data_IF_054338486587
#
_entry.id   IF_054338486587
#
_cell.length_a   1.000
_cell.length_b   1.000
_cell.length_c   1.000
_cell.angle_alpha   90.00
_cell.angle_beta   90.00
_cell.angle_gamma   90.00
#
_symmetry.space_group_name_H-M   'P 1'
#
loop_
_entity.id
_entity.type
_entity.pdbx_description
1 polymer ?
#
# COMPACT_ATOMS: atom_id res chain seq x y z
N UNK A 1 43.79 30.48 -24.28
CA UNK A 1 41.95 31.42 -24.88
C UNK A 1 40.90 30.47 -25.42
N UNK A 2 39.83 30.76 -24.99
CA UNK A 2 38.68 29.42 -25.04
C UNK A 2 38.67 28.12 -24.35
N UNK A 3 37.68 27.75 -23.88
CA UNK A 3 36.70 28.47 -22.94
C UNK A 3 36.21 27.14 -21.84
N UNK A 4 36.19 27.42 -20.63
CA UNK A 4 35.82 26.69 -19.59
C UNK A 4 34.09 26.14 -19.84
N UNK A 5 33.86 24.92 -20.67
CA UNK A 5 32.74 24.21 -19.74
C UNK A 5 32.71 24.19 -18.53
N UNK A 6 31.66 24.67 -18.01
CA UNK A 6 30.63 24.81 -16.43
C UNK A 6 29.95 23.57 -16.42
N UNK A 7 29.91 22.66 -15.89
CA UNK A 7 29.11 21.25 -15.66
C UNK A 7 28.07 22.13 -14.72
N UNK A 8 26.91 21.86 -15.36
CA UNK A 8 26.48 22.57 -13.76
C UNK A 8 25.39 21.13 -13.12
N UNK A 9 26.29 21.46 -12.16
CA UNK A 9 25.39 20.17 -11.16
C UNK A 9 24.41 20.06 -10.36
N UNK A 10 23.87 19.06 -11.47
CA UNK A 10 22.04 19.12 -11.20
C UNK A 10 21.98 18.39 -9.81
N UNK A 11 21.81 19.07 -8.97
CA UNK A 11 21.17 18.97 -7.43
C UNK A 11 19.35 17.54 -7.89
N UNK A 12 19.88 16.35 -7.78
CA UNK A 12 18.93 15.88 -8.06
C UNK A 12 18.24 15.32 -6.66
N UNK A 13 17.32 16.57 -6.62
CA UNK A 13 16.32 16.56 -5.12
C UNK A 13 15.55 15.11 -5.50
N UNK A 14 15.40 14.50 -4.53
CA UNK A 14 15.12 12.84 -4.17
C UNK A 14 13.82 13.17 -4.26
N UNK A 15 12.57 13.07 -4.98
CA UNK A 15 11.25 12.88 -4.66
C UNK A 15 10.85 11.85 -4.37
N UNK A 16 11.18 11.50 -2.85
CA UNK A 16 11.20 10.29 -2.62
C UNK A 16 10.74 9.81 -1.11
N UNK A 17 10.44 10.76 -0.26
CA UNK A 17 10.88 11.07 1.04
C UNK A 17 9.38 11.96 1.85
N UNK A 18 8.07 11.78 0.95
CA UNK A 18 6.99 12.41 1.39
C UNK A 18 5.65 12.04 1.74
N UNK A 19 5.60 10.28 1.53
CA UNK A 19 4.55 9.86 0.84
C UNK A 19 4.44 8.42 2.24
N UNK A 20 4.75 8.63 3.53
CA UNK A 20 4.99 8.35 4.37
C UNK A 20 4.09 8.45 5.59
N UNK A 21 3.19 9.34 5.38
CA UNK A 21 2.24 9.98 6.45
C UNK A 21 0.89 10.18 5.96
N UNK A 22 0.05 9.05 5.17
CA UNK A 22 -1.29 9.65 4.93
C UNK A 22 -1.99 8.00 4.55
N UNK A 23 -1.60 7.23 5.33
CA UNK A 23 -2.65 5.75 5.71
C UNK A 23 -3.38 4.99 6.46
N UNK A 24 -3.84 6.65 7.19
CA UNK A 24 -4.73 6.08 8.42
C UNK A 24 -5.84 5.52 7.63
N UNK A 25 -5.79 4.20 7.99
CA UNK A 25 -7.01 3.80 7.52
C UNK A 25 -8.66 4.47 7.05
N UNK A 26 -8.87 4.51 5.83
CA UNK A 26 -10.28 5.14 6.05
C UNK A 26 -11.29 4.46 6.59
N UNK A 27 -11.96 4.43 7.49
CA UNK A 27 -12.95 3.77 8.04
C UNK A 27 -14.02 3.73 7.12
N UNK A 28 -14.68 2.71 6.66
CA UNK A 28 -16.19 3.48 5.61
C UNK A 28 -16.99 4.14 6.26
N UNK A 29 -17.59 5.17 6.21
CA UNK A 29 -18.18 5.60 6.84
C UNK A 29 -19.46 5.34 6.88
N UNK A 30 -20.11 4.28 6.38
CA UNK A 30 -21.41 3.15 6.28
C UNK A 30 -21.37 2.24 7.53
N UNK A 31 -19.91 1.95 8.06
CA UNK A 31 -19.19 0.86 9.00
C UNK A 31 -19.53 1.96 10.25
N UNK A 32 -19.12 3.24 10.60
CA UNK A 32 -19.01 4.16 11.52
C UNK A 32 -21.18 3.88 11.94
N UNK A 33 -21.56 4.45 10.95
CA UNK A 33 -23.18 4.95 11.21
C UNK A 33 -23.80 3.48 11.47
N UNK A 34 -22.89 2.41 11.03
CA UNK A 34 -23.96 0.84 11.19
C UNK A 34 -23.48 0.80 12.57
N UNK A 35 -22.47 0.86 13.67
CA UNK A 35 -22.27 0.99 14.41
C UNK A 35 -22.56 1.42 15.69
N UNK A 36 -23.20 3.13 15.38
CA UNK A 36 -23.83 4.00 16.17
C UNK A 36 -25.40 3.53 16.18
N UNK A 37 -25.82 3.01 15.21
CA UNK A 37 -27.14 1.95 14.66
C UNK A 37 -27.25 1.41 16.03
N UNK A 38 -26.54 0.36 15.85
CA UNK A 38 -26.17 -0.81 16.28
C UNK A 38 -26.18 -0.37 18.24
N UNK A 39 -25.51 0.59 18.02
CA UNK A 39 -25.24 0.95 19.72
C UNK A 39 -26.66 1.77 20.47
N UNK A 40 -27.35 2.60 19.76
CA UNK A 40 -28.30 2.55 20.56
C UNK A 40 -29.67 1.82 20.46
N UNK A 41 -29.70 0.50 19.64
CA UNK A 41 -30.77 -0.24 19.85
C UNK A 41 -30.84 -0.74 20.64
N UNK A 42 -28.98 -0.76 20.97
CA UNK A 42 -28.71 -2.19 22.39
C UNK A 42 -28.79 -1.57 23.84
N UNK A 43 -28.71 -0.22 23.25
CA UNK A 43 -28.48 1.04 24.81
C UNK A 43 -30.15 1.00 25.21
N UNK A 44 -30.73 1.02 24.28
CA UNK A 44 -32.43 0.77 24.61
C UNK A 44 -33.15 -0.54 24.98
N UNK A 45 -32.46 -1.64 24.57
CA UNK A 45 -32.08 -2.94 25.13
C UNK A 45 -32.37 -2.97 26.62
N UNK A 46 -30.80 -2.58 27.01
CA UNK A 46 -30.41 -2.70 28.08
C UNK A 46 -31.37 -1.05 29.14
N UNK A 47 -32.03 -0.29 28.63
CA UNK A 47 -32.90 0.46 29.62
C UNK A 47 -33.85 -0.47 29.80
N UNK A 48 -34.40 -1.04 28.95
CA UNK A 48 -35.32 -1.95 29.04
C UNK A 48 -35.77 -2.85 29.74
N UNK A 49 -34.59 -3.49 29.99
CA UNK A 49 -34.28 -4.33 31.08
C UNK A 49 -33.97 -4.09 32.30
N UNK A 50 -33.47 -2.92 32.82
CA UNK A 50 -33.02 -2.33 33.86
C UNK A 50 -34.04 -2.87 35.25
N UNK A 51 -33.72 -2.74 36.07
CA UNK A 51 -34.40 -2.77 37.02
C UNK A 51 -35.12 -0.97 37.65
N UNK A 52 -34.08 -0.34 37.81
CA UNK A 52 -33.96 1.00 37.18
C UNK A 52 -34.06 1.82 36.43
N UNK A 53 -34.59 1.82 35.63
CA UNK A 53 -34.84 2.77 33.85
C UNK A 53 -34.64 3.91 33.58
N UNK A 54 -34.68 4.83 35.13
CA UNK A 54 -34.60 5.87 34.27
C UNK A 54 -32.70 6.35 34.82
N UNK A 55 -32.45 5.70 35.55
CA UNK A 55 -31.08 5.58 36.14
C UNK A 55 -30.52 4.49 34.90
N UNK A 56 -30.89 3.56 34.05
CA UNK A 56 -29.99 3.30 33.14
C UNK A 56 -30.38 4.00 32.14
N UNK A 57 -31.76 4.75 31.85
CA UNK A 57 -31.71 5.55 30.66
C UNK A 57 -30.58 6.97 30.70
N UNK A 58 -30.72 7.57 31.99
CA UNK A 58 -29.55 8.41 31.68
C UNK A 58 -28.14 8.03 31.88
N UNK A 59 -27.46 6.90 32.39
CA UNK A 59 -26.48 6.49 32.13
C UNK A 59 -26.23 6.28 30.59
N UNK A 60 -27.00 5.47 29.54
CA UNK A 60 -27.05 5.25 28.02
C UNK A 60 -27.14 6.49 27.43
N UNK A 61 -27.87 7.44 28.15
CA UNK A 61 -27.68 8.69 27.19
C UNK A 61 -26.77 9.92 27.04
N UNK A 62 -25.99 9.85 28.65
CA UNK A 62 -24.66 10.29 28.60
C UNK A 62 -23.67 9.33 27.82
N UNK A 63 -23.72 8.37 27.70
CA UNK A 63 -22.52 6.95 26.97
C UNK A 63 -23.00 7.09 24.96
N UNK A 64 -24.03 7.35 25.39
CA UNK A 64 -24.52 7.65 23.37
C UNK A 64 -24.16 9.36 23.02
N UNK A 65 -24.02 10.16 24.31
CA UNK A 65 -23.94 11.51 23.78
C UNK A 65 -22.39 11.53 23.66
N UNK A 66 -21.68 10.89 24.22
CA UNK A 66 -20.23 11.17 24.38
C UNK A 66 -19.48 10.51 23.06
N UNK A 67 -20.29 8.99 22.46
CA UNK A 67 -20.03 8.70 21.80
C UNK A 67 -20.04 9.41 20.14
N UNK A 68 -21.07 9.78 20.67
CA UNK A 68 -21.55 10.87 19.39
C UNK A 68 -20.41 12.41 19.30
N UNK A 69 -19.97 12.81 20.31
CA UNK A 69 -19.10 13.76 20.46
C UNK A 69 -17.88 13.28 20.08
N UNK A 70 -17.44 12.01 20.15
CA UNK A 70 -16.17 11.48 19.99
C UNK A 70 -16.30 11.31 18.35
N UNK A 71 -17.17 11.47 18.01
CA UNK A 71 -17.13 10.43 16.32
C UNK A 71 -17.33 11.87 16.09
N UNK A 72 -17.16 13.09 16.29
CA UNK A 72 -17.67 14.41 15.24
C UNK A 72 -16.17 14.90 14.45
N UNK A 73 -16.02 14.79 13.19
CA UNK A 73 -14.86 14.92 12.88
C UNK A 73 -13.95 16.11 13.09
N UNK A 74 -12.93 16.32 14.16
CA UNK A 74 -11.73 17.51 13.97
C UNK A 74 -11.23 17.49 12.99
N UNK A 75 -10.44 18.71 12.80
CA UNK A 75 -9.73 19.80 11.80
C UNK A 75 -8.69 18.99 12.01
N UNK A 76 -8.29 18.23 10.96
CA UNK A 76 -7.02 17.13 11.09
C UNK A 76 -5.91 18.21 11.92
N UNK A 77 -5.28 18.98 12.28
CA UNK A 77 -4.48 19.49 13.22
C UNK A 77 -4.11 19.81 14.47
N UNK A 78 -4.59 18.75 15.41
CA UNK A 78 -5.01 18.27 16.87
C UNK A 78 -4.75 17.17 16.90
N UNK A 79 -3.28 16.31 16.81
CA UNK A 79 -2.73 14.98 17.31
C UNK A 79 -3.21 14.83 18.49
N UNK A 80 -2.51 15.84 19.32
CA UNK A 80 -2.84 15.79 21.00
C UNK A 80 -4.58 15.55 21.08
N UNK A 81 -6.03 16.29 20.33
CA UNK A 81 -7.17 16.52 20.87
C UNK A 81 -7.80 15.16 20.82
N UNK A 82 -6.98 14.31 19.83
CA UNK A 82 -7.86 13.44 19.45
C UNK A 82 -7.30 12.18 20.59
N UNK A 83 -5.81 11.97 21.11
CA UNK A 83 -5.82 11.27 22.04
C UNK A 83 -6.38 11.64 23.78
N UNK A 84 -6.92 13.07 23.93
CA UNK A 84 -7.79 13.49 24.86
C UNK A 84 -8.99 12.78 24.99
N UNK A 85 -9.54 13.16 23.88
CA UNK A 85 -10.81 12.32 23.42
C UNK A 85 -10.98 10.69 23.80
N UNK A 86 -9.83 10.02 23.22
CA UNK A 86 -10.07 8.52 23.01
C UNK A 86 -9.76 8.39 24.55
N UNK A 87 -8.65 9.17 25.40
CA UNK A 87 -8.94 9.21 26.58
C UNK A 87 -9.99 9.29 27.36
N UNK A 88 -10.48 10.45 27.30
CA UNK A 88 -12.04 10.52 27.80
C UNK A 88 -13.32 9.70 27.54
N UNK A 89 -12.88 8.90 26.54
CA UNK A 89 -14.32 7.71 26.33
C UNK A 89 -14.04 6.43 27.21
N UNK A 90 -12.76 5.98 27.06
CA UNK A 90 -12.34 5.23 27.75
C UNK A 90 -12.71 5.81 29.48
N UNK A 91 -12.38 6.79 30.03
CA UNK A 91 -12.97 6.86 31.20
C UNK A 91 -14.24 6.63 31.34
N UNK A 92 -15.03 7.43 30.29
CA UNK A 92 -16.59 7.18 30.57
C UNK A 92 -16.81 5.96 30.34
N UNK A 93 -16.21 4.97 29.38
CA UNK A 93 -16.83 3.67 29.41
C UNK A 93 -16.79 2.59 30.77
N UNK A 94 -15.45 3.52 31.25
CA UNK A 94 -15.00 2.49 32.55
C UNK A 94 -16.19 2.75 33.41
N UNK A 95 -16.51 4.07 33.72
CA UNK A 95 -17.32 4.95 34.77
C UNK A 95 -18.85 3.76 34.51
N UNK A 96 -19.42 4.08 33.39
CA UNK A 96 -20.73 3.34 32.93
C UNK A 96 -20.62 1.77 33.32
N UNK A 97 -19.29 1.17 33.10
CA UNK A 97 -19.32 -0.54 33.17
C UNK A 97 -19.31 -0.41 34.71
N UNK A 98 -18.96 0.53 35.50
CA UNK A 98 -19.10 0.37 37.37
C UNK A 98 -19.73 1.04 37.58
N UNK A 99 -20.64 1.40 36.85
CA UNK A 99 -21.89 1.80 37.82
C UNK A 99 -23.97 1.54 36.96
N UNK A 100 -23.27 0.54 35.87
CA UNK A 100 -24.57 -0.10 34.97
C UNK A 100 -24.87 -1.41 35.87
N UNK A 101 -23.97 -1.99 36.81
CA UNK A 101 -24.24 -3.24 37.40
C UNK A 101 -25.50 -2.82 38.75
N UNK A 102 -25.17 -1.62 39.18
CA UNK A 102 -26.44 -1.05 40.33
C UNK A 102 -27.72 -0.86 39.30
N UNK A 103 -27.73 -0.09 38.36
CA UNK A 103 -29.14 0.27 37.90
C UNK A 103 -29.77 -0.83 37.44
N UNK A 104 -28.97 -1.57 36.86
CA UNK A 104 -29.68 -3.00 36.43
C UNK A 104 -29.98 -4.50 37.37
N UNK A 105 -29.36 -4.09 38.52
CA UNK A 105 -30.01 -5.20 39.75
C UNK A 105 -29.41 -6.35 39.91
N UNK A 106 -29.37 -7.16 40.54
CA UNK A 106 -28.41 -8.47 40.54
C UNK A 106 -29.73 -9.74 40.33
N UNK A 107 -30.64 -9.34 39.90
CA UNK A 107 -31.35 -10.41 38.63
C UNK A 107 -31.34 -10.06 37.68
N UNK A 108 -30.82 -9.59 36.95
CA UNK A 108 -30.65 -9.24 35.72
C UNK A 108 -29.71 -10.62 34.31
N UNK A 109 -29.69 -10.51 33.60
CA UNK A 109 -28.63 -11.21 33.19
C UNK A 109 -27.24 -10.18 33.02
N UNK A 110 -26.01 -11.41 33.13
CA UNK A 110 -24.90 -11.17 33.14
C UNK A 110 -24.08 -10.35 31.87
N UNK A 111 -24.81 -11.43 30.52
CA UNK A 111 -24.33 -10.94 29.34
C UNK A 111 -24.92 -9.40 28.93
N UNK A 112 -25.92 -8.81 29.63
CA UNK A 112 -26.32 -7.00 28.99
C UNK A 112 -25.04 -6.77 29.40
N UNK A 113 -24.35 -6.61 30.53
CA UNK A 113 -22.86 -5.83 31.14
C UNK A 113 -22.20 -6.11 29.92
N UNK A 114 -21.72 -7.09 28.88
CA UNK A 114 -21.25 -7.46 28.05
C UNK A 114 -21.00 -6.75 26.50
N UNK A 115 -22.55 -6.26 26.56
CA UNK A 115 -23.02 -5.49 25.36
C UNK A 115 -22.13 -4.17 25.58
N UNK A 116 -22.01 -3.36 26.39
CA UNK A 116 -21.21 -2.01 25.94
C UNK A 116 -20.03 -1.91 26.39
N UNK A 117 -19.43 -3.22 26.53
CA UNK A 117 -18.07 -3.57 26.44
C UNK A 117 -17.29 -3.82 24.93
N UNK A 118 -18.06 -4.63 24.26
CA UNK A 118 -18.13 -5.08 22.97
C UNK A 118 -18.29 -3.93 21.68
N UNK A 119 -19.49 -3.03 22.06
CA UNK A 119 -19.57 -1.87 21.74
C UNK A 119 -17.95 -1.03 21.86
N UNK A 120 -17.88 -0.76 22.54
CA UNK A 120 -16.70 0.15 22.78
C UNK A 120 -15.41 -0.47 22.20
N UNK A 121 -15.19 -1.66 22.91
CA UNK A 121 -14.04 -2.53 21.59
C UNK A 121 -13.89 -2.77 20.51
N UNK A 122 -15.34 -2.32 19.36
CA UNK A 122 -16.02 -1.97 18.31
C UNK A 122 -15.74 -0.98 17.77
N UNK A 123 -15.53 0.31 18.79
CA UNK A 123 -14.99 1.28 18.00
C UNK A 123 -13.75 1.94 18.26
N UNK A 124 -12.74 0.81 19.46
CA UNK A 124 -11.21 1.54 19.02
C UNK A 124 -10.19 0.88 18.27
N UNK A 125 -10.99 1.03 16.78
CA UNK A 125 -10.01 -0.27 15.74
C UNK A 125 -9.23 0.79 15.44
N UNK A 126 -8.00 1.87 16.19
CA UNK A 126 -6.99 2.18 16.11
C UNK A 126 -5.77 0.49 16.62
N UNK A 127 -5.53 -0.26 15.58
CA UNK A 127 -4.83 -1.56 16.10
C UNK A 127 -3.53 -0.96 16.90
N UNK A 128 -3.60 -1.97 17.85
CA UNK A 128 -2.39 -2.45 18.75
C UNK A 128 -2.27 -2.78 20.03
N UNK A 129 -1.27 -2.51 20.83
CA UNK A 129 -1.26 -3.28 22.29
C UNK A 129 -2.42 -2.26 23.50
N UNK A 130 -3.01 -0.83 22.89
CA UNK A 130 -3.85 -0.76 23.58
C UNK A 130 -5.41 -1.18 23.40
N UNK A 131 -5.58 -1.53 22.41
CA UNK A 131 -7.08 -2.61 22.32
C UNK A 131 -7.12 -3.38 23.29
N UNK A 132 -6.02 -4.57 23.58
CA UNK A 132 -5.65 -5.44 24.71
C UNK A 132 -6.16 -4.59 26.48
N UNK A 133 -5.36 -3.52 26.60
CA UNK A 133 -5.09 -2.94 27.78
C UNK A 133 -6.58 -2.06 27.68
N UNK A 134 -7.02 -1.92 26.75
CA UNK A 134 -8.86 -1.35 27.17
C UNK A 134 -9.61 -2.59 27.12
N UNK A 135 -9.55 -3.30 26.42
CA UNK A 135 -10.54 -4.92 26.94
C UNK A 135 -10.16 -5.42 28.36
N UNK A 136 -8.96 -5.57 28.54
CA UNK A 136 -8.38 -5.77 29.71
C UNK A 136 -8.99 -5.12 30.98
N UNK A 137 -8.86 -3.81 30.75
CA UNK A 137 -9.60 -2.56 32.02
C UNK A 137 -10.89 -2.47 31.98
N UNK A 138 -11.98 -3.34 30.95
CA UNK A 138 -13.61 -3.09 30.59
C UNK A 138 -13.65 -4.29 31.60
N UNK A 139 -12.93 -5.21 31.44
CA UNK A 139 -13.33 -6.84 32.15
C UNK A 139 -12.78 -6.58 33.25
N UNK A 140 -11.73 -5.79 33.91
CA UNK A 140 -11.73 -5.53 35.28
C UNK A 140 -12.58 -4.53 36.25
N UNK A 141 -13.49 -3.36 35.17
CA UNK A 141 -14.34 -3.06 35.81
C UNK A 141 -15.74 -3.50 35.86
N UNK A 142 -16.45 -4.45 35.22
CA UNK A 142 -17.41 -5.15 35.08
C UNK A 142 -16.83 -6.00 36.18
N UNK A 143 -16.01 -6.91 36.38
CA UNK A 143 -16.17 -7.77 37.17
C UNK A 143 -16.13 -6.96 39.07
N UNK A 144 -15.29 -5.47 38.50
CA UNK A 144 -15.74 -4.86 40.26
C UNK A 144 -17.00 -4.79 40.49
N UNK A 145 -17.57 -3.97 39.46
CA UNK A 145 -19.50 -3.40 39.54
C UNK A 145 -19.88 -4.91 40.22
N UNK A 146 -19.78 -5.87 39.58
CA UNK A 146 -20.66 -7.33 40.04
C UNK A 146 -20.06 -7.36 41.81
N UNK A 147 -18.92 -7.59 41.98
CA UNK A 147 -18.39 -8.11 43.05
C UNK A 147 -18.86 -6.85 44.08
N UNK A 148 -19.15 -5.89 44.15
CA UNK A 148 -19.66 -4.14 44.62
C UNK A 148 -20.96 -4.82 45.33
N UNK A 149 -21.87 -5.71 44.01
CA UNK A 149 -23.37 -5.96 44.71
C UNK A 149 -23.24 -7.28 45.78
N UNK A 150 -22.70 -8.04 46.10
CA UNK A 150 -22.43 -8.69 47.56
C UNK A 150 -23.25 -10.04 47.30
N UNK A 151 -23.77 -10.48 45.75
CA UNK A 151 -24.29 -12.02 45.76
C UNK A 151 -23.33 -13.01 46.06
N UNK A 152 -23.67 -14.06 46.60
CA UNK A 152 -22.72 -15.11 46.70
C UNK A 152 -23.07 -15.64 45.36
N UNK A 153 -23.65 -16.02 44.53
CA UNK A 153 -23.88 -16.54 43.25
C UNK A 153 -22.94 -15.65 42.39
N UNK A 154 -22.80 -14.43 42.93
CA UNK A 154 -21.98 -13.65 41.67
C UNK A 154 -20.65 -13.65 40.86
N UNK A 155 -20.07 -14.36 41.63
CA UNK A 155 -18.76 -14.59 41.74
C UNK A 155 -18.19 -15.94 40.09
N UNK A 156 -19.39 -16.86 40.08
CA UNK A 156 -19.33 -17.72 38.52
C UNK A 156 -20.06 -17.03 37.59
N UNK A 157 -20.87 -15.87 37.43
CA UNK A 157 -21.09 -15.29 36.68
C UNK A 157 -20.54 -14.24 36.50
N UNK A 158 -19.64 -13.49 36.94
CA UNK A 158 -18.60 -13.23 36.86
C UNK A 158 -17.70 -13.17 36.00
N UNK A 159 -16.69 -14.52 36.41
CA UNK A 159 -16.19 -15.25 35.64
C UNK A 159 -16.31 -15.68 34.15
N UNK A 160 -17.61 -15.79 34.13
CA UNK A 160 -18.30 -16.69 32.89
C UNK A 160 -18.24 -15.03 31.76
N UNK A 161 -18.71 -13.77 32.49
CA UNK A 161 -18.78 -12.76 31.79
C UNK A 161 -17.31 -12.17 31.31
N UNK A 162 -16.40 -12.17 32.47
CA UNK A 162 -14.86 -11.97 31.82
C UNK A 162 -14.44 -12.92 30.87
N UNK A 163 -14.76 -14.02 30.57
CA UNK A 163 -14.48 -14.95 29.83
C UNK A 163 -14.64 -15.02 28.44
N UNK A 164 -16.25 -14.92 28.25
CA UNK A 164 -16.86 -14.31 27.35
C UNK A 164 -16.43 -12.62 26.52
N UNK A 165 -15.94 -12.17 27.40
CA UNK A 165 -15.59 -10.59 27.14
C UNK A 165 -13.73 -10.44 26.51
N UNK A 166 -13.29 -11.50 27.06
CA UNK A 166 -11.75 -11.73 27.03
C UNK A 166 -12.00 -12.42 25.43
N UNK A 167 -12.88 -13.65 25.05
CA UNK A 167 -12.69 -14.43 24.42
C UNK A 167 -13.48 -13.50 22.76
N UNK A 168 -14.47 -13.26 23.18
CA UNK A 168 -14.86 -12.01 22.21
C UNK A 168 -13.96 -11.15 21.11
N UNK A 169 -13.56 -10.33 22.50
CA UNK A 169 -12.05 -9.62 22.37
C UNK A 169 -11.01 -9.91 21.16
N UNK A 170 -10.42 -10.83 21.73
CA UNK A 170 -9.65 -11.98 20.84
C UNK A 170 -9.73 -12.30 19.69
N UNK A 171 -11.38 -12.82 19.68
CA UNK A 171 -11.84 -12.86 18.29
C UNK A 171 -12.21 -11.83 17.53
N UNK A 172 -12.52 -10.89 17.92
CA UNK A 172 -12.57 -9.13 16.80
C UNK A 172 -11.29 -9.08 17.00
N UNK A 173 -10.34 -8.85 17.58
CA UNK A 173 -8.83 -8.85 17.83
C UNK A 173 -8.17 -9.59 16.24
N UNK A 174 -8.69 -11.02 16.21
CA UNK A 174 -7.94 -11.92 15.50
C UNK A 174 -8.62 -11.54 13.76
N UNK A 175 -9.68 -11.22 13.73
CA UNK A 175 -10.58 -10.76 12.66
C UNK A 175 -10.16 -9.57 12.03
N UNK A 176 -9.50 -8.49 13.19
CA UNK A 176 -9.24 -7.20 12.84
C UNK A 176 -8.03 -7.30 12.32
N UNK A 177 -7.03 -8.17 13.07
CA UNK A 177 -5.77 -8.52 12.80
C UNK A 177 -5.32 -9.17 11.28
N UNK A 178 -6.51 -9.53 10.90
CA UNK A 178 -6.33 -10.02 9.39
C UNK A 178 -6.57 -8.99 8.16
N UNK A 179 -5.65 -8.08 8.22
CA UNK A 179 -5.45 -7.02 7.67
C UNK A 179 -5.94 -7.21 5.77
N UNK A 180 -6.38 -6.15 5.37
CA UNK A 180 -6.19 -5.56 3.86
C UNK A 180 -4.94 -5.76 3.22
N UNK A 181 -3.91 -6.34 3.98
CA UNK A 181 -2.69 -6.00 3.34
C UNK A 181 -2.32 -6.76 1.74
N UNK A 182 -3.48 -7.36 1.57
CA UNK A 182 -2.99 -7.86 -0.34
C UNK A 182 -3.46 -6.61 -0.92
N UNK A 183 -3.81 -5.38 -0.42
CA UNK A 183 -4.36 -4.53 -1.88
C UNK A 183 -3.52 -2.91 -1.40
N UNK A 184 -2.38 -2.88 -0.69
CA UNK A 184 -1.08 -2.10 -0.84
C UNK A 184 -0.44 -3.09 -1.14
N UNK A 185 0.07 -4.26 -1.21
CA UNK A 185 1.12 -5.30 -1.57
C UNK A 185 0.71 -5.05 -3.08
N UNK A 186 -0.35 -5.07 -3.50
CA UNK A 186 -0.75 -5.42 -4.86
C UNK A 186 -0.81 -3.61 -5.60
N UNK A 187 -1.01 -2.60 -5.10
CA UNK A 187 -0.66 -1.14 -5.87
C UNK A 187 1.17 -1.47 -5.99
N UNK A 188 1.28 -1.85 -4.94
CA UNK A 188 3.08 -1.75 -4.78
C UNK A 188 3.60 -2.21 -5.77
N UNK A 189 3.52 -3.31 -5.91
CA UNK A 189 3.60 -4.61 -7.50
C UNK A 189 3.48 -4.06 -8.82
N UNK A 190 2.23 -3.66 -8.43
CA UNK A 190 1.18 -3.42 -9.84
C UNK A 190 2.40 -2.08 -10.43
N UNK A 191 2.31 -0.78 -9.74
CA UNK A 191 3.36 0.36 -10.06
C UNK A 191 4.84 -0.25 -10.31
N UNK A 192 5.37 -1.03 -9.83
CA UNK A 192 6.89 -1.61 -9.92
C UNK A 192 6.85 -2.39 -11.49
N UNK A 193 5.53 -3.01 -11.40
CA UNK A 193 5.63 -3.19 -12.88
C UNK A 193 5.27 -2.57 -13.94
N UNK A 194 4.60 -1.97 -13.75
CA UNK A 194 4.31 -0.71 -14.82
C UNK A 194 5.57 0.56 -15.07
N UNK A 195 6.41 0.28 -13.93
CA UNK A 195 7.85 1.13 -13.75
C UNK A 195 8.85 0.04 -14.94
N UNK A 196 8.57 -1.53 -14.68
CA UNK A 196 9.50 -2.03 -15.43
C UNK A 196 9.37 -2.31 -16.63
N UNK A 197 7.47 -2.47 -16.87
CA UNK A 197 7.33 -2.45 -18.17
C UNK A 197 7.91 -1.07 -19.04
N UNK A 198 7.63 0.15 -18.40
CA UNK A 198 7.92 1.19 -18.90
C UNK A 198 9.72 1.33 -19.28
N UNK A 199 9.93 0.92 -18.69
CA UNK A 199 11.92 0.64 -18.83
C UNK A 199 11.96 -0.35 -19.68
N UNK A 200 11.31 -1.50 -20.03
CA UNK A 200 11.43 -2.42 -20.99
C UNK A 200 11.41 -1.66 -22.45
N UNK A 201 9.97 -1.15 -22.60
CA UNK A 201 9.56 -0.39 -23.64
C UNK A 201 10.94 0.55 -23.96
N UNK A 202 11.57 1.56 -23.06
CA UNK A 202 12.72 2.12 -23.58
C UNK A 202 13.54 0.98 -24.42
N UNK A 203 13.59 0.44 -23.76
CA UNK A 203 15.30 -0.49 -23.89
C UNK A 203 15.13 -1.24 -25.58
N UNK A 204 13.71 -1.27 -25.97
CA UNK A 204 13.44 -2.59 -27.00
C UNK A 204 12.97 -1.09 -28.21
N UNK A 205 12.73 0.00 -27.96
CA UNK A 205 12.81 1.19 -29.05
C UNK A 205 14.65 1.74 -29.14
N UNK A 206 15.38 1.53 -27.97
CA UNK A 206 16.80 2.09 -28.20
C UNK A 206 17.30 0.98 -29.05
N UNK A 207 16.80 -0.92 -29.36
CA UNK A 207 17.61 -1.59 -29.63
C UNK A 207 17.43 -1.44 -30.95
N UNK A 208 16.16 -0.84 -31.24
CA UNK A 208 15.25 -0.87 -32.58
C UNK A 208 16.21 0.20 -33.46
N UNK A 209 16.51 1.31 -32.50
CA UNK A 209 17.45 2.72 -33.72
C UNK A 209 18.79 1.84 -33.94
N UNK A 210 19.20 1.58 -32.78
CA UNK A 210 20.50 1.26 -33.15
C UNK A 210 20.64 -0.22 -34.31
N UNK A 211 19.61 -0.90 -33.69
CA UNK A 211 19.53 -1.88 -35.55
C UNK A 211 19.30 -1.46 -36.64
N UNK A 212 18.37 -0.37 -36.80
CA UNK A 212 18.18 0.45 -37.68
C UNK A 212 19.73 1.34 -38.31
N UNK A 213 20.30 1.91 -37.57
CA UNK A 213 21.48 2.74 -37.57
C UNK A 213 22.33 1.53 -38.06
N UNK A 214 22.67 0.26 -37.67
CA UNK A 214 23.70 -0.79 -38.30
C UNK A 214 23.24 -1.14 -39.40
N UNK A 215 21.67 -1.48 -39.59
CA UNK A 215 21.33 -1.56 -41.00
C UNK A 215 21.89 -1.24 -42.16
N UNK A 216 21.66 0.32 -42.25
CA UNK A 216 22.05 1.31 -43.00
C UNK A 216 23.67 1.83 -43.00
N UNK A 217 24.54 1.77 -41.97
CA UNK A 217 25.87 1.50 -41.99
C UNK A 217 26.58 0.04 -43.26
N UNK A 218 25.82 -1.29 -42.79
CA UNK A 218 26.29 -2.28 -43.72
C UNK A 218 25.39 -2.15 -45.14
N UNK A 219 24.52 -1.34 -45.55
CA UNK A 219 24.21 -1.00 -46.52
C UNK A 219 25.44 -0.24 -47.65
N UNK A 220 25.43 0.83 -46.78
CA UNK A 220 26.47 2.25 -47.12
C UNK A 220 27.81 1.51 -47.43
N UNK A 221 28.13 0.50 -46.77
CA UNK A 221 29.69 -0.37 -46.45
C UNK A 221 29.63 -1.56 -48.10
N UNK A 222 28.45 -2.26 -48.19
CA UNK A 222 28.09 -2.88 -49.31
C UNK A 222 28.03 -1.88 -50.15
N UNK A 223 26.99 -1.14 -50.85
CA UNK A 223 27.64 -0.16 -51.79
C UNK A 223 28.99 0.52 -52.40
N UNK A 224 29.58 0.79 -51.17
CA UNK A 224 30.73 1.43 -51.59
C UNK A 224 31.63 0.08 -51.62
N UNK A 225 31.71 -1.21 -51.58
CA UNK A 225 32.38 -1.90 -51.79
C UNK A 225 32.04 -2.94 -53.12
N UNK A 226 30.67 -2.80 -53.27
CA UNK A 226 30.17 -3.27 -54.76
C UNK A 226 30.84 -2.21 -55.68
N UNK A 227 30.71 -0.59 -55.38
CA UNK A 227 31.56 0.20 -56.30
C UNK A 227 33.04 -0.09 -56.23
N UNK A 228 33.75 -0.33 -55.35
CA UNK A 228 35.48 -0.60 -55.20
C UNK A 228 35.61 -1.57 -55.99
N UNK A 229 34.63 -3.25 -56.55
CA UNK A 229 34.99 -4.28 -57.13
C UNK A 229 34.40 -3.88 -58.58
N UNK A 230 33.78 -3.02 -58.80
CA UNK A 230 33.68 -2.98 -60.19
C UNK A 230 34.35 -2.17 -60.68
N UNK A 231 34.93 -0.93 -60.26
CA UNK A 231 36.33 -0.11 -60.10
C UNK A 231 37.83 -1.16 -61.07
N UNK A 232 38.03 -2.03 -59.69
CA UNK A 232 39.23 -3.04 -59.17
C UNK A 232 39.15 -3.93 -60.89
N UNK A 233 37.37 -4.30 -60.93
CA UNK A 233 37.47 -5.27 -62.40
C UNK A 233 37.77 -4.63 -64.07
N UNK A 234 37.55 -3.35 -63.52
CA UNK A 234 37.66 -2.38 -65.28
C UNK A 234 39.35 -2.60 -65.22
N UNK A 235 40.05 -1.69 -63.78
CA UNK A 235 41.42 -2.16 -64.20
C UNK A 235 42.30 -2.99 -64.17
N UNK A 236 41.72 -4.52 -64.36
CA UNK A 236 42.02 -5.86 -64.12
C UNK A 236 42.07 -5.94 -66.08
N UNK A 237 40.77 -5.45 -66.27
CA UNK A 237 40.23 -5.56 -67.95
C UNK A 237 40.77 -4.90 -68.67
N UNK A 238 41.61 -3.73 -68.21
CA UNK A 238 42.05 -3.03 -69.06
C UNK A 238 43.88 -2.94 -69.28
N UNK A 239 44.31 -3.74 -67.67
CA UNK A 239 45.61 -4.43 -67.65
C UNK A 239 45.93 -5.58 -68.61
N UNK A 240 45.03 -6.29 -68.62
CA UNK A 240 45.36 -7.64 -69.55
C UNK A 240 44.73 -7.39 -71.23
N UNK A 241 43.77 -5.75 -71.15
CA UNK A 241 43.44 -5.87 -73.08
C UNK A 241 45.13 -4.96 -73.34
N UNK A 242 45.81 -3.91 -72.65
CA UNK A 242 47.21 -4.00 -72.27
C UNK A 242 48.37 -4.67 -72.95
N UNK A 243 48.19 -5.44 -71.67
CA UNK A 243 49.02 -6.90 -71.80
C UNK A 243 49.15 -7.83 -73.26
N UNK A 244 47.71 -7.96 -73.50
CA UNK A 244 47.53 -8.48 -74.86
C UNK A 244 48.46 -7.75 -76.22
N UNK A 245 48.10 -6.35 -75.78
CA UNK A 245 48.81 -5.52 -77.43
C UNK A 245 50.54 -5.66 -76.85
N UNK A 246 50.40 -5.45 -76.43
CA UNK A 246 52.10 -5.73 -75.99
C UNK A 246 52.40 -6.72 -76.37
N UNK A 247 52.19 -7.92 -76.18
CA UNK A 247 52.37 -9.52 -76.42
C UNK A 247 51.83 -9.83 -78.06
N UNK A 248 51.33 -8.99 -79.13
CA UNK A 248 51.15 -8.74 -80.11
C UNK A 248 51.95 -8.10 -80.73
N UNK A 249 52.41 -6.81 -80.13
CA UNK A 249 53.35 -5.80 -80.76
C UNK A 249 54.81 -6.69 -80.91
N UNK A 250 55.39 -7.33 -79.57
CA UNK A 250 56.20 -8.47 -79.28
C UNK A 250 56.29 -9.41 -80.05
N UNK A 251 54.94 -9.98 -80.42
CA UNK A 251 55.04 -10.94 -81.67
C UNK A 251 55.36 -10.68 -82.71
N UNK A 252 54.61 -9.11 -83.23
CA UNK A 252 55.22 -8.58 -84.77
C UNK A 252 56.54 -8.17 -84.66
N UNK A 253 57.14 -7.66 -83.90
CA UNK A 253 58.35 -7.66 -84.08
C UNK A 253 59.63 -8.63 -84.37
N UNK A 254 59.11 -9.50 -83.31
CA UNK A 254 60.25 -11.05 -83.92
C UNK A 254 59.62 -11.39 -85.07
N UNK A 255 59.07 -11.50 -85.18
CA UNK A 255 58.46 -12.25 -86.82
C UNK A 255 59.17 -10.79 -88.03
N UNK A 256 58.84 -9.51 -87.72
CA UNK A 256 59.45 -8.90 -88.56
C UNK A 256 61.47 -8.86 -88.47
N UNK A 257 62.02 -9.35 -87.31
CA UNK A 257 63.25 -9.36 -87.27
C UNK A 257 63.59 -11.06 -87.78
N UNK A 258 63.39 -12.18 -87.82
CA UNK A 258 63.16 -13.46 -88.51
C UNK A 258 63.06 -12.90 -90.21
N UNK A 259 62.14 -12.22 -90.50
CA UNK A 259 61.97 -12.05 -92.03
C UNK A 259 63.17 -11.24 -92.15
N UNK A 260 63.81 -10.66 -91.60
CA UNK A 260 64.80 -9.45 -91.99
C UNK A 260 66.30 -10.31 -91.89
N UNK A 261 66.45 -11.67 -90.67
CA UNK A 261 67.45 -11.99 -91.15
C UNK A 261 67.68 -13.46 -92.22
N UNK A 262 66.87 -13.87 -92.82
CA UNK A 262 66.77 -14.05 -93.91
C UNK A 262 67.18 -13.76 -95.42
#
# INVERSE_FOLDING_TARGET
MHASESTPTQSASLPGLSIELTLIGVIPRSLERALLLANLVLSAAVVALAADHLLAAVLCGIHILLQVISAMPLRRRDLQRHHLRELMRLVADGVLLLLMPLAIGGAAPTWILALPVVLGAAHSIGFGRRTILTTAGLALAASTGIALEGGAPATASAIVAAVVIGAVGMVAQLLASQPGAPERSYTTALRRLEEELAERERLEAELRRARLGLDREVDERMEALTLANQRMEREVRDRRAAERRALEASRIKSSFLANMSH
#
